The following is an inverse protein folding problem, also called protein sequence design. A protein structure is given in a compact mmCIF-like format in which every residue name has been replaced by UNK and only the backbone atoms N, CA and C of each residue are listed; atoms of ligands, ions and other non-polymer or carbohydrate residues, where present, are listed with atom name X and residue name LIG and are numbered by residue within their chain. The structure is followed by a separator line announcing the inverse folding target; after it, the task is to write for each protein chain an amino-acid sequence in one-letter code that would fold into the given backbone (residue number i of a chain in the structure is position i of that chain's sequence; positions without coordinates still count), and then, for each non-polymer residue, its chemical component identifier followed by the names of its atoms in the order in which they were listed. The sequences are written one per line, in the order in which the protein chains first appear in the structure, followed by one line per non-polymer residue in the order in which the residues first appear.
data_IF_029376900792
#
_entry.id   IF_029376900792
#
_cell.length_a   1.000
_cell.length_b   1.000
_cell.length_c   1.000
_cell.angle_alpha   90.00
_cell.angle_beta   90.00
_cell.angle_gamma   90.00
#
_symmetry.space_group_name_H-M   'P 1'
#
loop_
_entity.id
_entity.type
_entity.pdbx_description
1 polymer ?
#
# COMPACT_ATOMS: atom_id res chain seq x y z
N UNK A 1 10.25 11.74 -6.44
CA UNK A 1 10.89 13.00 -5.53
C UNK A 1 11.75 12.36 -4.56
N UNK A 2 13.14 12.81 -4.03
CA UNK A 2 13.29 12.43 -2.89
C UNK A 2 13.36 13.28 -1.37
N UNK A 3 12.83 12.73 -0.49
CA UNK A 3 13.21 13.49 1.15
C UNK A 3 14.08 13.03 1.90
N UNK A 4 14.45 13.81 3.06
CA UNK A 4 15.21 13.41 3.97
C UNK A 4 14.40 12.51 5.25
N UNK A 5 15.04 11.60 6.02
CA UNK A 5 13.99 11.09 6.74
C UNK A 5 13.48 11.47 8.06
N UNK A 6 14.18 12.84 8.21
CA UNK A 6 13.89 13.78 9.15
C UNK A 6 12.59 14.69 8.84
N UNK A 7 12.49 15.03 7.79
CA UNK A 7 11.13 15.58 7.46
C UNK A 7 10.44 14.62 6.84
N UNK A 8 10.37 13.53 6.56
CA UNK A 8 9.26 12.40 6.17
C UNK A 8 8.40 12.02 7.29
N UNK A 9 8.99 12.23 8.46
CA UNK A 9 8.59 11.87 9.61
C UNK A 9 7.67 13.08 9.83
N UNK A 10 7.63 13.91 9.86
CA UNK A 10 7.10 15.47 10.24
C UNK A 10 5.78 15.69 9.11
N UNK A 11 5.99 15.48 7.88
CA UNK A 11 5.48 15.65 6.34
C UNK A 11 5.01 14.33 6.24
N UNK A 12 4.87 13.21 7.14
CA UNK A 12 4.60 12.04 6.21
C UNK A 12 2.69 11.52 5.46
N UNK A 13 2.13 11.82 6.53
CA UNK A 13 0.25 12.16 5.67
C UNK A 13 0.46 12.65 4.30
N UNK A 14 1.19 14.00 4.06
CA UNK A 14 1.49 14.79 2.90
C UNK A 14 2.23 13.73 1.90
N UNK A 15 3.38 12.99 2.17
CA UNK A 15 3.96 12.02 1.42
C UNK A 15 3.43 11.24 0.70
N UNK A 16 2.06 10.71 1.54
CA UNK A 16 1.19 9.11 1.15
C UNK A 16 0.09 10.03 0.32
N UNK A 17 -0.40 10.88 0.44
CA UNK A 17 -1.05 11.97 -0.25
C UNK A 17 -0.54 12.25 -1.74
N UNK A 18 0.41 12.36 -1.68
CA UNK A 18 1.19 12.58 -3.38
C UNK A 18 1.69 11.31 -3.65
N UNK A 19 1.41 10.15 -2.97
CA UNK A 19 2.39 8.41 -3.69
C UNK A 19 0.68 8.40 -4.31
N UNK A 20 -0.41 8.66 -3.21
CA UNK A 20 -1.72 8.44 -4.16
C UNK A 20 -2.14 8.82 -5.07
N UNK A 21 -1.84 10.25 -5.28
CA UNK A 21 -1.81 11.08 -6.54
C UNK A 21 -1.00 9.66 -8.07
N UNK A 22 -0.16 9.22 -7.34
CA UNK A 22 0.62 8.30 -8.49
C UNK A 22 2.14 8.91 -8.53
N UNK A 23 2.40 9.86 -7.19
CA UNK A 23 3.91 10.58 -7.71
C UNK A 23 4.83 8.73 -6.91
N UNK A 24 6.05 9.00 -7.03
CA UNK A 24 7.03 8.15 -6.75
C UNK A 24 7.68 9.19 -5.77
N UNK A 25 7.66 8.61 -4.64
CA UNK A 25 7.90 8.42 -3.29
C UNK A 25 8.88 7.98 -2.92
N UNK A 26 10.68 8.84 -2.51
CA UNK A 26 11.67 7.99 -1.95
C UNK A 26 12.11 8.75 -0.57
N UNK A 27 12.38 8.12 0.42
CA UNK A 27 13.09 8.83 1.59
C UNK A 27 14.40 8.02 1.52
N UNK A 28 15.10 8.98 1.73
CA UNK A 28 16.83 9.39 1.95
C UNK A 28 17.13 9.23 3.68
N UNK A 29 18.24 8.61 3.92
CA UNK A 29 19.09 9.17 5.11
C UNK A 29 20.46 9.85 5.34
N UNK A 30 20.86 10.75 5.57
CA UNK A 30 21.70 11.22 5.13
C UNK A 30 22.42 11.51 3.69
N UNK A 31 21.26 11.64 2.79
CA UNK A 31 21.17 11.75 1.31
C UNK A 31 21.61 10.70 0.47
N UNK A 32 21.66 9.46 1.57
CA UNK A 32 21.55 7.99 0.83
C UNK A 32 20.11 7.78 0.61
N UNK A 33 19.53 7.05 -0.70
CA UNK A 33 18.06 6.90 -0.71
C UNK A 33 17.97 5.27 0.11
N UNK A 34 17.11 5.02 0.97
CA UNK A 34 16.85 3.79 1.73
C UNK A 34 15.24 3.07 1.48
N UNK A 35 14.06 3.47 1.08
CA UNK A 35 13.17 3.25 0.95
C UNK A 35 12.32 3.75 -0.31
N UNK A 36 11.57 3.20 -0.27
CA UNK A 36 10.64 4.22 -1.64
C UNK A 36 8.95 3.94 -1.53
N UNK A 37 8.02 4.37 -1.45
CA UNK A 37 6.65 4.08 -1.34
C UNK A 37 6.27 2.86 -2.26
N UNK A 38 5.80 2.24 -2.06
CA UNK A 38 4.69 0.92 -2.95
C UNK A 38 3.28 0.65 -2.39
N UNK A 39 2.38 0.26 -3.48
CA UNK A 39 1.35 0.23 -3.22
C UNK A 39 0.86 -0.72 -2.59
N UNK A 40 -0.05 -1.42 -1.51
CA UNK A 40 0.14 -2.68 -1.10
C UNK A 40 -1.27 -3.03 -2.07
N UNK A 41 -1.02 -4.55 -2.52
CA UNK A 41 -2.17 -4.67 -3.52
C UNK A 41 -3.30 -6.03 -2.54
N UNK A 42 -4.46 -5.21 -1.81
CA UNK A 42 -4.76 -6.60 -1.41
C UNK A 42 -5.36 -7.50 -2.08
N UNK A 43 -4.88 -8.30 -2.33
CA UNK A 43 -6.18 -9.72 -1.96
C UNK A 43 -7.01 -9.88 -1.65
N UNK A 44 -7.75 -9.79 -2.71
CA UNK A 44 -9.20 -9.79 -2.95
C UNK A 44 -9.78 -11.33 -1.89
N UNK A 45 -10.64 -10.72 -0.63
CA UNK A 45 -10.89 -12.08 -0.08
C UNK A 45 -11.48 -13.22 -0.82
N UNK A 46 -10.60 -14.15 -1.28
CA UNK A 46 -11.56 -15.41 -2.42
C UNK A 46 -12.47 -15.40 -2.12
N UNK A 47 -13.36 -15.52 -3.03
CA UNK A 47 -15.29 -15.14 -2.45
C UNK A 47 -15.14 -16.84 -2.13
N UNK A 48 -15.24 -17.57 -0.96
CA UNK A 48 -15.79 -18.57 -0.44
C UNK A 48 -17.10 -19.20 -1.16
N UNK A 49 -16.80 -20.13 -2.09
CA UNK A 49 -17.81 -20.64 -3.07
C UNK A 49 -18.71 -21.44 -1.44
N UNK A 50 -20.12 -20.50 -1.25
CA UNK A 50 -21.10 -21.17 -0.52
C UNK A 50 -21.22 -22.35 -1.09
N UNK A 51 -21.07 -23.79 -0.25
CA UNK A 51 -21.67 -25.00 -1.11
C UNK A 51 -23.30 -24.92 -1.45
N UNK A 52 -23.04 -25.74 -2.43
CA UNK A 52 -24.06 -25.93 -3.27
C UNK A 52 -25.11 -26.87 -1.98
N UNK A 53 -26.21 -26.61 -1.49
CA UNK A 53 -27.04 -27.25 -0.79
C UNK A 53 -27.33 -28.78 -2.40
N UNK A 54 -26.70 -29.24 -2.78
CA UNK A 54 -27.95 -30.42 -3.07
C UNK A 54 -28.30 -31.21 -2.12
N UNK A 55 -29.77 -30.57 -1.55
CA UNK A 55 -30.73 -31.18 -0.88
C UNK A 55 -30.98 -32.30 -1.77
N UNK A 56 -30.58 -33.63 -1.81
CA UNK A 56 -31.46 -34.48 -2.48
C UNK A 56 -32.89 -34.89 -1.69
N UNK A 57 -33.43 -34.37 -2.26
CA UNK A 57 -34.94 -34.70 -1.44
C UNK A 57 -35.53 -36.19 -1.90
N UNK A 58 -35.50 -37.13 -1.63
CA UNK A 58 -36.27 -38.41 -2.00
C UNK A 58 -37.54 -38.57 -1.44
#
# INVERSE_FOLDING_TARGET
MIVNIHEAKTNFSKLIARFLEGEKVIIAKNGEPILQFAAIEKEKPALRKTGFFNCDID
#
